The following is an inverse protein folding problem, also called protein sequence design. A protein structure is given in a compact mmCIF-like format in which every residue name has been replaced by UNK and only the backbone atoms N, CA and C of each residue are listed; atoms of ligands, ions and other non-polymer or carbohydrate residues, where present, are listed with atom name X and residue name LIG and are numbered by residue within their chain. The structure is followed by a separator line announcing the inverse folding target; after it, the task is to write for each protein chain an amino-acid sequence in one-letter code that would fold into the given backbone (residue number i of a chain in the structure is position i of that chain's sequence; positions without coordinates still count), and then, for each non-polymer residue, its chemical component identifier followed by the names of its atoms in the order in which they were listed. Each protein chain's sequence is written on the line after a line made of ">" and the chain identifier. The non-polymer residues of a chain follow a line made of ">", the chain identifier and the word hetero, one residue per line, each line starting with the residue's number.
data_IF_517810388547
#
_entry.id   IF_517810388547
#
_cell.length_a   1.000
_cell.length_b   1.000
_cell.length_c   1.000
_cell.angle_alpha   90.00
_cell.angle_beta   90.00
_cell.angle_gamma   90.00
#
_symmetry.space_group_name_H-M   'P 1'
#
loop_
_entity.id
_entity.type
_entity.pdbx_description
1 polymer ?
#
# COMPACT_ATOMS: atom_id res chain seq x y z
N UNK A 1 10.28 -5.96 12.25
CA UNK A 1 9.79 -4.98 12.67
C UNK A 1 8.27 -4.71 12.76
N UNK A 2 7.88 -3.48 13.39
CA UNK A 2 6.74 -2.93 13.21
C UNK A 2 6.74 -1.86 12.43
N UNK A 3 6.91 -1.79 10.84
CA UNK A 3 6.83 -0.31 9.75
C UNK A 3 5.20 0.52 10.18
N UNK A 4 4.38 -0.51 10.60
CA UNK A 4 3.12 0.28 10.80
C UNK A 4 2.41 0.29 11.79
N UNK A 5 3.05 0.18 13.23
CA UNK A 5 2.27 0.58 14.44
C UNK A 5 1.97 2.09 14.95
N UNK A 6 2.66 2.65 14.22
CA UNK A 6 1.72 3.94 14.43
C UNK A 6 0.62 4.43 13.74
N UNK A 7 0.43 3.73 12.47
CA UNK A 7 -0.56 3.80 11.74
C UNK A 7 -1.97 3.24 12.21
N UNK A 8 -2.86 4.65 12.74
CA UNK A 8 -4.13 4.81 12.93
C UNK A 8 -4.96 4.96 11.89
N UNK A 9 -5.06 4.93 10.91
CA UNK A 9 -5.59 5.22 10.03
C UNK A 9 -5.51 5.01 8.57
N UNK A 10 -6.49 3.87 7.42
CA UNK A 10 -6.17 3.17 6.78
C UNK A 10 -5.29 4.03 5.43
N UNK A 11 -5.68 5.18 5.61
CA UNK A 11 -5.20 6.06 4.39
C UNK A 11 -3.41 6.66 4.88
N UNK A 12 -2.97 6.52 5.97
CA UNK A 12 -1.57 7.06 6.77
C UNK A 12 -0.77 5.61 6.39
N UNK A 13 -1.96 4.07 6.18
CA UNK A 13 -1.28 2.87 6.20
C UNK A 13 -0.95 2.45 4.77
N UNK A 14 -1.98 3.02 3.54
CA UNK A 14 -1.42 3.36 2.51
C UNK A 14 -0.24 4.41 2.19
N UNK A 15 -0.12 5.24 2.38
CA UNK A 15 0.51 6.45 2.15
C UNK A 15 2.25 5.72 2.42
N UNK A 16 2.14 5.47 3.79
CA UNK A 16 3.54 4.60 4.11
C UNK A 16 3.78 3.53 3.41
N UNK A 17 3.12 2.91 3.00
CA UNK A 17 3.04 1.12 2.45
C UNK A 17 3.65 1.99 0.83
N UNK A 18 3.28 3.01 0.53
CA UNK A 18 3.42 3.34 -0.91
C UNK A 18 5.03 3.93 -0.84
N UNK A 19 5.11 4.78 0.07
CA UNK A 19 6.43 5.02 0.51
C UNK A 19 7.84 3.95 0.58
N UNK A 20 7.15 2.99 1.25
CA UNK A 20 8.19 1.93 1.55
C UNK A 20 8.63 1.30 0.01
N UNK A 21 7.24 0.86 -0.47
CA UNK A 21 7.13 0.08 -1.32
C UNK A 21 8.55 0.97 -2.27
N UNK A 22 7.51 2.31 -2.81
CA UNK A 22 9.09 2.80 -3.77
C UNK A 22 10.50 2.59 -3.02
N UNK A 23 10.89 2.72 -1.86
CA UNK A 23 12.08 2.33 -1.10
C UNK A 23 12.80 1.12 -1.47
N UNK A 24 12.13 0.00 -1.55
CA UNK A 24 12.29 -1.18 -1.68
C UNK A 24 12.24 -2.09 -2.93
N UNK A 25 11.47 -1.21 -3.44
CA UNK A 25 11.33 -2.38 -5.36
C UNK A 25 12.44 -2.55 -5.74
N UNK A 26 12.50 -3.72 -6.29
CA UNK A 26 13.46 -4.58 -6.93
C UNK A 26 14.23 -3.75 -8.18
N UNK A 27 13.81 -2.73 -8.82
CA UNK A 27 13.77 -1.65 -9.63
C UNK A 27 14.25 -0.58 -9.73
N UNK A 28 14.03 -0.09 -8.13
CA UNK A 28 14.63 1.24 -7.59
C UNK A 28 15.92 0.25 -6.69
N UNK A 29 16.33 -0.64 -6.68
CA UNK A 29 18.08 -1.35 -6.24
C UNK A 29 17.42 -1.60 -4.58
N UNK A 30 16.07 -2.20 -4.28
CA UNK A 30 15.38 -2.36 -3.25
C UNK A 30 15.90 -3.94 -3.06
N UNK A 31 15.31 -4.67 -2.12
CA UNK A 31 14.94 -6.12 -1.63
C UNK A 31 13.69 -6.59 -1.83
N UNK A 32 13.82 -7.79 -3.05
CA UNK A 32 12.07 -8.22 -3.14
C UNK A 32 11.78 -8.91 -1.31
N UNK A 33 12.79 -9.11 -0.66
CA UNK A 33 12.63 -9.93 0.54
C UNK A 33 11.97 -9.12 1.31
N UNK A 34 12.54 -7.55 1.40
CA UNK A 34 11.68 -6.55 2.46
C UNK A 34 10.79 -6.10 1.70
N UNK A 35 10.20 -5.87 0.36
CA UNK A 35 8.95 -5.70 -0.48
C UNK A 35 8.10 -6.67 0.47
N UNK A 36 8.40 -8.02 0.00
CA UNK A 36 7.42 -9.18 0.85
C UNK A 36 7.07 -9.17 2.48
N UNK A 37 7.87 -8.60 2.85
CA UNK A 37 7.71 -8.23 4.59
C UNK A 37 6.66 -7.15 4.72
N UNK A 38 7.35 -6.09 4.27
CA UNK A 38 6.19 -4.85 3.84
C UNK A 38 4.89 -5.38 3.66
N UNK A 39 4.87 -6.23 2.87
CA UNK A 39 3.32 -6.28 1.54
C UNK A 39 2.66 -7.26 3.32
N UNK A 40 3.22 -8.27 3.28
CA UNK A 40 2.85 -9.21 4.77
C UNK A 40 1.98 -8.47 6.18
N UNK A 41 2.99 -7.37 6.73
CA UNK A 41 3.08 -6.49 8.09
C UNK A 41 1.51 -5.74 7.31
N UNK A 42 1.17 -5.20 5.73
CA UNK A 42 0.25 -4.35 5.76
C UNK A 42 -0.96 -5.22 6.11
N UNK A 43 -0.72 -6.58 5.30
CA UNK A 43 -2.34 -7.17 5.24
C UNK A 43 -2.67 -7.38 6.31
N UNK A 44 -1.93 -7.71 7.41
CA UNK A 44 -2.45 -8.30 8.73
C UNK A 44 -2.69 -6.79 9.62
N UNK A 45 -1.82 -5.70 9.68
CA UNK A 45 -2.57 -4.15 10.19
C UNK A 45 -3.69 -3.72 9.33
N UNK A 46 -3.93 -3.84 7.84
CA UNK A 46 -5.05 -3.56 7.28
C UNK A 46 -6.36 -4.14 7.98
N UNK A 47 -6.08 -5.59 7.69
CA UNK A 47 -7.21 -6.52 8.30
C UNK A 47 -7.87 -6.63 9.73
N UNK A 48 -7.06 -5.89 10.49
CA UNK A 48 -6.62 -5.26 12.06
C UNK A 48 -7.89 -4.39 12.39
N UNK A 49 -7.04 -3.06 11.54
CA UNK A 49 -7.74 -1.99 11.63
C UNK A 49 -9.01 -2.59 10.66
N UNK A 50 -9.29 -2.54 10.08
CA UNK A 50 -11.08 -3.12 9.06
C UNK A 50 -11.78 -4.04 10.61
N UNK A 51 -11.43 -5.41 10.70
CA UNK A 51 -12.00 -5.52 11.99
C UNK A 51 -12.32 -4.26 13.41
N UNK A 52 -11.06 -3.92 13.47
CA UNK A 52 -11.48 -2.66 14.65
C UNK A 52 -12.76 -1.76 14.30
N UNK A 53 -12.89 -1.60 12.91
CA UNK A 53 -14.16 -0.49 12.73
C UNK A 53 -15.82 -0.82 12.34
N UNK A 54 -15.80 -2.06 13.42
CA UNK A 54 -17.69 -2.24 13.48
C UNK A 54 -18.12 -2.88 12.16
N UNK A 55 -17.24 -2.87 11.05
CA UNK A 55 -17.78 -3.24 9.27
C UNK A 55 -18.59 -4.42 9.11
N UNK A 56 -18.99 -4.64 8.34
CA UNK A 56 -19.95 -6.06 8.20
C UNK A 56 -18.91 -6.59 7.12
N UNK A 57 -19.13 -7.99 6.91
CA UNK A 57 -18.08 -8.83 6.64
C UNK A 57 -18.01 -8.43 5.10
N UNK A 58 -18.85 -7.80 4.39
CA UNK A 58 -18.99 -7.84 3.19
C UNK A 58 -18.28 -6.22 2.71
N UNK A 59 -18.34 -5.22 3.98
CA UNK A 59 -17.48 -3.73 3.85
C UNK A 59 -15.83 -4.54 4.27
N UNK A 60 -15.76 -5.06 5.11
CA UNK A 60 -14.47 -6.05 5.40
C UNK A 60 -13.47 -6.68 4.02
N UNK A 61 -14.39 -7.32 3.54
CA UNK A 61 -14.22 -8.25 1.78
C UNK A 61 -14.14 -7.10 0.94
N UNK A 62 -14.83 -5.89 0.66
CA UNK A 62 -14.65 -5.01 -0.19
C UNK A 62 -13.39 -4.02 0.06
N UNK A 63 -13.10 -3.78 1.48
CA UNK A 63 -12.13 -2.76 2.01
C UNK A 63 -10.86 -4.04 1.48
N UNK A 64 -10.22 -4.67 1.91
CA UNK A 64 -9.43 -6.29 1.59
C UNK A 64 -9.03 -5.89 0.25
N UNK A 65 -10.09 -6.36 -0.99
CA UNK A 65 -10.12 -6.17 -2.10
C UNK A 65 -8.99 -4.90 -2.78
N UNK A 66 -10.17 -3.67 -2.44
CA UNK A 66 -9.46 -2.33 -2.55
C UNK A 66 -8.54 -2.10 -2.23
N UNK A 67 -7.78 -2.86 -1.17
CA UNK A 67 -6.03 -2.89 -0.81
C UNK A 67 -5.08 -3.16 -1.48
N UNK A 68 -6.27 -4.65 -1.94
CA UNK A 68 -5.05 -5.33 -2.53
C UNK A 68 -4.97 -4.59 -4.36
N UNK A 69 -6.09 -4.65 -4.98
CA UNK A 69 -5.99 -3.95 -6.13
C UNK A 69 -5.37 -2.24 -6.16
N UNK A 70 -4.82 -1.67 -5.17
CA UNK A 70 -3.91 -0.62 -4.77
C UNK A 70 -2.80 -0.59 -4.76
N UNK A 71 -2.37 -2.15 -4.20
CA UNK A 71 -1.03 -2.29 -4.11
C UNK A 71 -0.64 -2.67 -5.27
N UNK A 72 -1.85 -3.79 -6.10
CA UNK A 72 -1.20 -4.31 -7.61
C UNK A 72 -1.00 -3.43 -8.31
N UNK A 73 -1.91 -2.04 -8.61
CA UNK A 73 -1.65 -0.83 -8.79
C UNK A 73 -0.49 -0.30 -9.13
N UNK A 74 0.23 0.10 -7.63
CA UNK A 74 1.19 0.66 -7.43
C UNK A 74 2.70 -0.31 -7.84
N UNK A 75 2.73 -1.72 -7.31
CA UNK A 75 3.49 -2.82 -8.07
C UNK A 75 3.67 -2.20 -9.53
N UNK A 76 2.70 -2.35 -10.21
CA UNK A 76 2.66 -2.59 -11.71
C UNK A 76 3.34 -0.95 -11.99
N UNK A 77 3.40 0.04 -11.48
CA UNK A 77 3.67 1.26 -11.83
C UNK A 77 4.90 1.82 -10.98
N UNK A 78 5.59 1.25 -9.81
CA UNK A 78 5.82 1.85 -9.15
C UNK A 78 7.69 1.92 -9.75
N UNK A 79 8.28 0.44 -10.68
CA UNK A 79 8.72 0.28 -11.45
C UNK A 79 9.89 1.85 -12.69
N UNK A 80 8.47 2.33 -12.97
CA UNK A 80 8.93 3.61 -13.80
C UNK A 80 9.72 4.62 -13.36
N UNK A 81 10.44 5.30 -13.97
CA UNK A 81 11.55 5.86 -13.56
C UNK A 81 10.65 7.70 -13.94
N UNK A 82 10.83 8.56 -13.34
CA UNK A 82 10.43 9.72 -13.49
C UNK A 82 9.03 9.93 -13.61
N UNK A 83 8.56 8.91 -13.04
CA UNK A 83 7.00 9.06 -12.37
C UNK A 83 6.88 9.35 -10.94
N UNK A 84 5.37 10.42 -10.68
CA UNK A 84 5.12 10.95 -9.36
C UNK A 84 3.70 10.34 -9.42
N UNK A 85 3.74 9.52 -8.29
CA UNK A 85 2.38 8.92 -8.05
C UNK A 85 1.90 9.73 -6.60
N UNK A 86 0.74 10.06 -6.74
CA UNK A 86 0.01 10.81 -5.68
C UNK A 86 -1.44 9.98 -5.10
N UNK A 87 -2.02 10.36 -4.11
CA UNK A 87 -3.00 9.46 -3.82
C UNK A 87 -4.57 10.36 -3.36
N UNK A 88 -5.15 10.48 -3.90
CA UNK A 88 -6.42 11.27 -3.48
C UNK A 88 -7.63 10.77 -3.25
N UNK A 89 -7.73 10.16 -2.14
CA UNK A 89 -8.91 9.15 -1.73
C UNK A 89 -8.73 7.68 -2.05
N UNK A 90 -9.67 7.59 -3.25
CA UNK A 90 -9.78 6.22 -3.63
C UNK A 90 -8.82 6.34 -5.08
N UNK A 91 -8.36 7.01 -5.49
CA UNK A 91 -7.63 7.41 -6.72
C UNK A 91 -6.12 7.30 -7.00
N UNK A 92 -5.72 6.82 -7.47
CA UNK A 92 -4.21 7.45 -7.69
C UNK A 92 -3.87 8.02 -8.93
N UNK A 93 -3.78 9.02 -8.43
CA UNK A 93 -2.94 9.94 -9.88
C UNK A 93 -1.30 10.12 -10.23
N UNK A 94 -0.77 9.53 -11.23
CA UNK A 94 0.27 9.28 -11.75
C UNK A 94 0.42 10.22 -12.81
N UNK A 95 1.37 11.19 -12.75
CA UNK A 95 2.15 12.68 -13.10
C UNK A 95 3.73 11.64 -13.83
N UNK A 96 4.01 11.55 -14.84
CA UNK A 96 5.62 11.74 -15.07
C UNK A 96 5.43 12.04 -16.80
N UNK A 97 6.85 12.27 -17.32
CA UNK A 97 7.80 12.60 -17.97
C UNK A 97 8.46 11.63 -18.53
N UNK A 98 7.26 10.97 -19.99
CA UNK A 98 8.04 9.70 -20.71
C UNK A 98 8.83 10.23 -22.11
#
# INVERSE_FOLDING_TARGET
>A
MNYFDLCQSIENLKHLHKQLAKQDHPDMGGRTETLQEINSEYSYVIAKLLKGCNLTEEEMETAILSSQNYRNAIDSIIGFVNITIELVGTWIWVTGNT
#
